data_IF_787234767934
#
_entry.id   IF_787234767934
#
_cell.length_a   1.000
_cell.length_b   1.000
_cell.length_c   1.000
_cell.angle_alpha   90.00
_cell.angle_beta   90.00
_cell.angle_gamma   90.00
#
_symmetry.space_group_name_H-M   'P 1'
#
loop_
_entity.id
_entity.type
_entity.pdbx_description
1 polymer ?
#
# COMPACT_ATOMS: atom_id res chain seq x y z
N UNK A 1 -31.36 -14.12 11.63
CA UNK A 1 -30.73 -12.79 10.36
C UNK A 1 -30.51 -11.67 11.73
N UNK A 2 -29.09 -11.00 11.57
CA UNK A 2 -28.60 -9.89 12.09
C UNK A 2 -27.64 -9.09 11.14
N UNK A 3 -28.80 -8.38 10.41
CA UNK A 3 -28.06 -7.57 9.00
C UNK A 3 -27.08 -6.61 9.90
N UNK A 4 -26.02 -6.42 10.60
CA UNK A 4 -25.02 -5.42 10.87
C UNK A 4 -24.35 -4.95 9.84
N UNK A 5 -25.05 -3.76 9.02
CA UNK A 5 -24.41 -2.72 8.32
C UNK A 5 -23.32 -2.05 8.36
N UNK A 6 -22.94 -2.05 7.65
CA UNK A 6 -22.27 -0.98 7.20
C UNK A 6 -21.24 0.23 8.39
N UNK A 7 -19.58 -0.12 8.35
CA UNK A 7 -18.78 0.76 8.15
C UNK A 7 -17.80 0.12 8.11
N UNK A 8 -16.77 0.00 6.87
CA UNK A 8 -15.79 0.05 6.33
C UNK A 8 -14.92 1.14 7.27
N UNK A 9 -14.37 0.66 8.55
CA UNK A 9 -13.30 1.76 9.18
C UNK A 9 -12.14 1.97 8.41
N UNK A 10 -11.26 3.01 8.32
CA UNK A 10 -10.41 3.16 7.80
C UNK A 10 -9.37 2.55 9.28
N UNK A 11 -8.70 1.93 8.37
CA UNK A 11 -7.69 1.45 9.64
C UNK A 11 -6.25 2.20 9.69
N UNK A 12 -5.55 2.65 10.75
CA UNK A 12 -4.44 3.14 10.96
C UNK A 12 -3.17 2.53 10.50
N UNK A 13 -2.60 3.15 9.44
CA UNK A 13 -1.48 2.14 8.68
C UNK A 13 0.00 2.11 9.81
N UNK A 14 -0.16 2.38 11.13
CA UNK A 14 0.28 1.88 12.20
C UNK A 14 -0.25 0.67 13.10
N UNK A 15 -1.33 0.05 12.74
CA UNK A 15 -1.88 -1.00 12.79
C UNK A 15 -1.08 -2.40 12.31
N UNK A 16 -1.13 -1.67 10.71
CA UNK A 16 -1.16 -2.86 9.88
C UNK A 16 0.22 -2.99 9.30
N UNK A 17 1.09 -2.37 9.60
CA UNK A 17 2.81 -2.16 9.17
C UNK A 17 3.70 -2.46 10.39
N UNK A 18 4.25 -3.72 10.00
CA UNK A 18 5.12 -4.00 11.29
C UNK A 18 6.34 -2.82 11.49
N UNK A 19 6.87 -3.38 12.63
CA UNK A 19 7.94 -2.45 13.18
C UNK A 19 9.01 -2.43 12.43
N UNK A 20 9.29 -3.72 11.77
CA UNK A 20 10.84 -3.29 11.36
C UNK A 20 10.86 -3.10 9.83
N UNK A 21 9.15 -2.39 9.76
CA UNK A 21 9.04 -1.85 7.85
C UNK A 21 9.04 0.07 8.48
N UNK A 22 8.49 0.64 9.28
CA UNK A 22 8.79 1.81 10.19
C UNK A 22 9.50 2.83 9.22
N UNK A 23 10.97 1.89 8.88
CA UNK A 23 12.22 3.54 8.63
C UNK A 23 11.79 3.55 7.05
N UNK A 24 10.58 2.33 6.33
CA UNK A 24 10.54 2.84 5.09
C UNK A 24 9.22 3.67 4.81
N UNK A 25 8.24 4.02 6.16
CA UNK A 25 6.99 4.44 5.96
C UNK A 25 8.09 5.85 6.88
N UNK A 26 8.56 6.26 7.77
CA UNK A 26 8.90 7.18 8.08
C UNK A 26 9.71 7.97 6.62
N UNK A 27 11.05 7.49 5.62
CA UNK A 27 11.51 7.84 4.99
C UNK A 27 10.20 8.01 3.37
N UNK A 28 9.40 7.46 3.15
CA UNK A 28 8.02 7.92 2.74
C UNK A 28 7.54 9.71 2.71
N UNK A 29 7.67 9.71 4.16
CA UNK A 29 7.00 11.06 4.09
C UNK A 29 8.42 12.19 4.40
N UNK A 30 9.11 11.78 4.29
CA UNK A 30 10.39 12.40 4.29
C UNK A 30 10.74 13.11 2.69
N UNK A 31 10.22 14.22 2.61
CA UNK A 31 10.70 15.28 1.58
C UNK A 31 12.21 15.11 0.87
N UNK A 32 12.75 14.94 1.53
CA UNK A 32 14.31 14.84 1.59
C UNK A 32 14.91 13.91 0.80
N UNK A 33 14.09 12.97 1.19
CA UNK A 33 14.40 11.31 0.16
C UNK A 33 13.75 11.14 -0.82
N UNK A 34 13.98 11.23 -1.88
CA UNK A 34 13.65 11.04 -2.85
C UNK A 34 13.72 9.47 -3.79
N UNK A 35 14.54 8.87 -2.97
CA UNK A 35 14.66 7.05 -3.50
C UNK A 35 14.32 6.25 -2.45
N UNK A 36 13.94 5.51 -2.29
CA UNK A 36 13.78 4.29 -1.07
C UNK A 36 13.84 2.62 -1.76
N UNK A 37 14.79 2.08 -1.55
CA UNK A 37 15.17 0.64 -2.23
C UNK A 37 15.05 -0.44 -1.01
N UNK A 38 13.46 -1.08 -1.12
CA UNK A 38 13.74 -2.26 0.03
C UNK A 38 14.21 -3.59 -0.71
N UNK A 39 15.64 -3.75 0.07
CA UNK A 39 15.87 -5.56 -0.16
C UNK A 39 15.61 -6.34 0.85
N UNK A 40 15.74 -7.38 0.16
CA UNK A 40 15.21 -8.67 1.34
C UNK A 40 14.37 -9.70 0.50
N UNK A 41 14.66 -10.99 1.19
CA UNK A 41 14.25 -12.24 0.90
C UNK A 41 12.32 -12.26 0.42
N UNK A 42 12.36 -13.91 0.08
CA UNK A 42 10.75 -14.61 -0.05
C UNK A 42 10.21 -13.69 1.09
N UNK A 43 8.92 -13.73 1.42
CA UNK A 43 7.60 -13.61 2.27
C UNK A 43 8.46 -12.71 3.54
N UNK A 44 9.06 -11.41 3.30
CA UNK A 44 9.73 -10.27 4.28
C UNK A 44 8.47 -9.19 4.00
N UNK A 45 7.64 -9.56 3.13
CA UNK A 45 6.18 -8.16 3.10
C UNK A 45 6.40 -7.20 2.53
N UNK A 46 7.39 -6.90 2.04
CA UNK A 46 7.91 -5.65 1.57
C UNK A 46 6.67 -5.23 0.36
N UNK A 47 6.13 -6.47 -0.52
CA UNK A 47 5.38 -5.64 -1.69
C UNK A 47 4.11 -5.33 -1.06
N UNK A 48 3.45 -5.53 -0.23
CA UNK A 48 2.26 -5.65 0.83
C UNK A 48 2.34 -4.26 1.68
N UNK A 49 3.31 -4.04 2.28
CA UNK A 49 3.57 -2.64 2.83
C UNK A 49 3.85 -1.75 1.89
N UNK A 50 4.27 -2.05 0.93
CA UNK A 50 4.40 -0.98 -0.58
C UNK A 50 3.07 -0.13 -0.79
N UNK A 51 2.54 -1.52 -0.71
CA UNK A 51 0.88 -1.02 -1.51
C UNK A 51 0.00 -0.54 -0.30
N UNK A 52 -0.09 -1.00 0.64
CA UNK A 52 -0.59 0.01 1.84
C UNK A 52 0.24 1.63 1.74
N UNK A 53 1.69 1.82 1.75
CA UNK A 53 1.90 2.97 1.56
C UNK A 53 1.63 3.79 0.07
N UNK A 54 1.37 3.19 -0.83
CA UNK A 54 1.08 3.45 -2.06
C UNK A 54 -0.44 4.09 -2.05
N UNK A 55 -0.90 3.50 -1.86
CA UNK A 55 -2.78 3.47 -1.32
C UNK A 55 -2.76 4.71 -0.74
N UNK A 56 -2.11 5.14 0.05
CA UNK A 56 -2.35 6.04 1.51
C UNK A 56 -1.76 7.47 0.72
N UNK A 57 -0.84 7.56 -0.14
CA UNK A 57 -0.04 8.64 -0.61
C UNK A 57 -1.02 9.52 -1.64
N UNK A 58 -1.62 8.25 -2.41
CA UNK A 58 -2.33 8.59 -3.64
C UNK A 58 -4.31 9.54 -3.12
N UNK A 59 -4.01 9.20 -2.12
CA UNK A 59 -5.32 9.53 -1.46
C UNK A 59 -5.09 10.79 -0.18
N UNK A 60 -4.05 10.97 0.29
CA UNK A 60 -3.39 12.40 0.84
C UNK A 60 -2.63 13.33 -0.36
N UNK A 61 -2.03 12.71 -1.31
CA UNK A 61 -1.38 13.56 -1.78
C UNK A 61 -2.04 13.83 -3.49
N UNK A 62 -2.39 14.82 -4.20
CA UNK A 62 -2.88 15.19 -5.47
C UNK A 62 -1.82 14.37 -6.22
N UNK A 63 -1.76 12.91 -6.28
CA UNK A 63 -0.25 12.45 -7.29
C UNK A 63 -0.71 11.55 -7.69
N UNK A 64 0.12 10.89 -8.60
CA UNK A 64 -0.24 9.34 -9.50
C UNK A 64 0.76 8.38 -9.26
N UNK A 65 0.46 7.22 -9.18
CA UNK A 65 1.60 6.12 -8.90
C UNK A 65 1.67 5.12 -9.97
N UNK A 66 3.03 5.34 -10.49
CA UNK A 66 3.59 4.43 -11.97
C UNK A 66 4.36 2.94 -11.65
N UNK A 67 3.69 1.94 -11.58
CA UNK A 67 4.15 0.65 -11.23
C UNK A 67 4.74 0.33 -12.43
N UNK A 68 6.14 -0.25 -12.31
CA UNK A 68 6.66 -0.45 -13.44
C UNK A 68 7.41 -1.94 -13.08
N UNK A 69 7.86 -2.92 -14.18
CA UNK A 69 8.19 -4.08 -14.03
C UNK A 69 8.50 -4.38 -15.76
N UNK A 70 10.31 -5.38 -15.71
CA UNK A 70 10.70 -6.25 -16.48
C UNK A 70 9.80 -6.42 -17.47
N UNK A 71 9.03 -7.52 -17.01
CA UNK A 71 8.00 -8.50 -17.86
C UNK A 71 6.68 -8.44 -17.65
N UNK A 72 6.09 -8.17 -18.90
CA UNK A 72 4.80 -7.60 -18.74
C UNK A 72 3.53 -8.72 -18.27
N UNK A 73 3.61 -9.74 -19.41
CA UNK A 73 2.35 -10.43 -19.05
C UNK A 73 1.77 -11.42 -17.65
N UNK A 74 2.17 -11.04 -16.69
CA UNK A 74 0.85 -10.44 -15.37
C UNK A 74 1.46 -9.72 -14.89
N UNK A 75 1.64 -8.70 -15.06
CA UNK A 75 1.58 -7.37 -14.43
C UNK A 75 0.09 -6.87 -13.78
N UNK A 76 -0.73 -7.00 -14.19
CA UNK A 76 -2.41 -6.93 -13.84
C UNK A 76 -2.54 -7.77 -12.87
N UNK A 77 -2.33 -9.03 -12.81
CA UNK A 77 -2.47 -10.56 -12.13
C UNK A 77 -1.44 -10.07 -11.02
N UNK A 78 -0.42 -8.78 -10.88
CA UNK A 78 0.19 -8.97 -9.71
C UNK A 78 0.06 -7.89 -8.82
N UNK A 79 0.84 -6.64 -9.63
CA UNK A 79 0.70 -5.49 -8.57
C UNK A 79 -0.89 -4.69 -8.79
N UNK A 80 -0.93 -4.70 -9.81
CA UNK A 80 -2.55 -4.11 -10.10
C UNK A 80 -3.88 -4.65 -8.77
N UNK A 81 -3.49 -6.14 -8.68
CA UNK A 81 -4.69 -6.82 -7.71
C UNK A 81 -3.76 -7.02 -6.64
N UNK A 82 -2.65 -6.93 -6.45
CA UNK A 82 -1.95 -6.20 -4.78
C UNK A 82 -2.33 -4.63 -4.73
N UNK A 83 -2.48 -3.84 -5.20
CA UNK A 83 -3.29 -2.38 -5.14
C UNK A 83 -4.70 -2.31 -4.73
N UNK A 84 -4.96 -3.50 -5.26
CA UNK A 84 -6.66 -3.42 -5.19
C UNK A 84 -6.86 -4.15 -3.56
N UNK A 85 -6.19 -5.14 -3.23
CA UNK A 85 -6.34 -5.48 -1.95
C UNK A 85 -6.08 -4.78 -1.03
N UNK A 86 -4.83 -4.07 -1.06
CA UNK A 86 -4.54 -2.87 -0.57
C UNK A 86 -5.32 -1.59 -0.05
N UNK A 87 -6.02 -1.61 -0.78
CA UNK A 87 -7.53 -0.75 -1.15
C UNK A 87 -8.38 -0.93 -0.07
N UNK A 88 -8.49 -2.21 -0.28
CA UNK A 88 -9.79 -3.14 0.74
C UNK A 88 -9.56 -2.88 2.18
N UNK A 89 -8.41 -3.92 2.29
CA UNK A 89 -7.94 -4.00 3.50
C UNK A 89 -7.68 -2.71 4.64
N UNK A 90 -7.34 -1.69 3.95
CA UNK A 90 -7.34 -0.52 4.72
C UNK A 90 -8.93 0.13 4.83
N UNK A 91 -9.87 -0.70 3.91
CA UNK A 91 -11.48 0.61 4.13
C UNK A 91 -11.29 1.63 3.31
N UNK A 92 -10.17 1.61 2.17
CA UNK A 92 -10.47 3.10 1.24
C UNK A 92 -11.14 3.09 -0.06
N UNK A 93 -12.01 2.11 -0.05
CA UNK A 93 -12.37 1.80 -1.64
C UNK A 93 -13.59 2.95 -1.81
N UNK A 94 -13.86 3.82 -0.76
CA UNK A 94 -14.57 5.14 -1.02
C UNK A 94 -13.85 6.29 -1.88
N UNK A 95 -12.45 5.97 -1.60
CA UNK A 95 -11.80 6.98 -2.36
C UNK A 95 -10.98 6.85 -3.71
N UNK A 96 -11.16 5.92 -4.12
CA UNK A 96 -10.92 5.15 -5.47
C UNK A 96 -11.44 5.04 -6.12
#
# INVERSE_FOLDING_TARGET
MLIHGCKTMVVDLADIIPIGFKPVVQATWNPQILNIACKGGRGSGKSSNIAFIISRLIIQYPVNAVCIRKTDNTLEQSVYEQIKWAISEQGLERYF
#
